data_IF_973181210019
#
_entry.id   IF_973181210019
#
_cell.length_a   1.000
_cell.length_b   1.000
_cell.length_c   1.000
_cell.angle_alpha   90.00
_cell.angle_beta   90.00
_cell.angle_gamma   90.00
#
_symmetry.space_group_name_H-M   'P 1'
#
loop_
_entity.id
_entity.type
_entity.pdbx_description
1 polymer ?
#
# COMPACT_ATOMS: atom_id res chain seq x y z
N UNK A 1 -14.17 -15.13 -15.47
CA UNK A 1 -12.76 -14.82 -15.57
C UNK A 1 -12.22 -14.04 -14.28
N UNK A 2 -11.56 -15.04 -13.57
CA UNK A 2 -11.40 -14.28 -12.11
C UNK A 2 -10.28 -12.89 -12.52
N UNK A 3 -10.17 -11.73 -12.65
CA UNK A 3 -9.04 -10.96 -12.75
C UNK A 3 -8.41 -10.80 -11.40
N UNK A 4 -6.93 -11.49 -12.65
CA UNK A 4 -6.06 -11.47 -11.60
C UNK A 4 -5.58 -10.19 -11.28
N UNK A 5 -6.09 -9.28 -10.14
CA UNK A 5 -6.03 -7.74 -10.00
C UNK A 5 -4.71 -7.51 -10.66
N UNK A 6 -4.60 -6.99 -11.15
CA UNK A 6 -3.62 -6.02 -11.93
C UNK A 6 -2.86 -5.18 -10.47
N UNK A 7 -1.69 -5.58 -10.04
CA UNK A 7 -1.23 -4.62 -8.83
C UNK A 7 -1.23 -3.39 -9.29
N UNK A 8 -1.49 -2.12 -8.82
CA UNK A 8 -1.69 -1.12 -9.31
C UNK A 8 -0.36 -0.27 -8.47
N UNK A 9 -0.33 -0.32 -7.49
CA UNK A 9 0.48 0.25 -6.74
C UNK A 9 2.08 -0.46 -5.97
N UNK A 10 3.52 -0.07 -5.29
CA UNK A 10 4.20 -0.98 -4.48
C UNK A 10 4.64 -0.15 -3.89
N UNK A 11 4.78 -0.61 -2.24
CA UNK A 11 5.26 -0.05 -1.17
C UNK A 11 6.23 -0.31 -0.65
N UNK A 12 7.03 0.31 -0.32
CA UNK A 12 8.77 -0.34 0.34
C UNK A 12 8.56 0.76 1.25
N UNK A 13 9.94 0.37 2.30
CA UNK A 13 9.83 0.85 3.45
C UNK A 13 12.05 1.66 2.96
N UNK A 14 11.80 3.06 3.25
CA UNK A 14 13.71 3.81 3.22
C UNK A 14 13.43 3.42 4.76
N UNK A 15 14.68 2.89 5.45
CA UNK A 15 15.38 2.51 6.24
C UNK A 15 15.73 3.56 6.82
N UNK A 16 16.77 3.84 6.22
CA UNK A 16 17.68 5.56 6.44
C UNK A 16 16.84 6.51 6.44
N UNK A 17 15.25 6.70 5.96
CA UNK A 17 14.88 7.69 6.42
C UNK A 17 13.67 7.80 7.65
N UNK A 18 13.25 6.12 7.65
CA UNK A 18 12.09 5.84 8.67
C UNK A 18 10.57 6.15 7.75
N UNK A 19 10.73 5.75 6.60
CA UNK A 19 9.39 6.16 5.73
C UNK A 19 8.75 5.03 4.79
N UNK A 20 7.46 4.84 4.40
CA UNK A 20 7.08 4.18 3.83
C UNK A 20 7.04 4.80 2.33
N UNK A 21 7.41 3.99 1.29
CA UNK A 21 7.39 5.03 0.11
C UNK A 21 6.40 3.89 -1.09
N UNK A 22 5.08 5.02 -1.10
CA UNK A 22 4.14 3.99 -2.20
C UNK A 22 4.40 4.76 -3.70
N UNK A 23 4.57 3.38 -4.63
CA UNK A 23 4.91 4.26 -5.53
C UNK A 23 3.35 3.80 -6.86
N UNK A 24 2.59 4.69 -7.28
CA UNK A 24 1.50 3.78 -8.27
C UNK A 24 2.29 3.10 -9.73
N UNK A 25 1.43 2.46 -10.20
CA UNK A 25 2.60 1.34 -11.28
C UNK A 25 2.39 2.27 -12.55
N UNK A 26 0.88 2.49 -13.06
CA UNK A 26 0.84 3.04 -14.13
C UNK A 26 1.46 4.34 -14.44
N UNK A 27 2.00 5.63 -13.31
CA UNK A 27 1.69 6.81 -13.15
C UNK A 27 3.79 6.72 -12.89
N UNK A 28 3.82 6.34 -12.38
CA UNK A 28 5.28 6.47 -11.32
C UNK A 28 5.39 7.39 -10.21
N UNK A 29 3.90 8.22 -9.69
CA UNK A 29 3.84 8.75 -8.57
C UNK A 29 4.04 8.26 -7.44
N UNK A 30 4.63 8.97 -6.47
CA UNK A 30 5.06 8.44 -5.22
C UNK A 30 4.30 9.00 -4.13
N UNK A 31 4.15 8.41 -3.44
CA UNK A 31 3.74 8.97 -1.83
C UNK A 31 4.88 8.69 -0.64
N UNK A 32 5.44 9.58 -0.07
CA UNK A 32 6.02 9.50 1.24
C UNK A 32 5.31 9.12 2.29
N UNK A 33 5.32 9.03 3.45
CA UNK A 33 4.79 8.62 4.63
C UNK A 33 5.65 7.51 5.86
N UNK A 34 5.30 7.57 6.81
CA UNK A 34 5.60 6.62 8.14
C UNK A 34 4.51 6.49 8.60
N UNK A 35 3.32 6.79 8.54
CA UNK A 35 2.13 5.85 8.61
C UNK A 35 1.37 5.13 8.12
N UNK A 36 1.48 3.56 7.98
CA UNK A 36 0.95 3.14 7.06
C UNK A 36 -0.66 3.03 6.80
N UNK A 37 -1.78 3.34 7.75
CA UNK A 37 -2.99 4.09 7.56
C UNK A 37 -2.74 5.35 6.84
N UNK A 38 -2.36 6.54 6.98
CA UNK A 38 -1.78 7.46 5.96
C UNK A 38 -1.38 6.66 4.55
N UNK A 39 -0.51 6.29 4.47
CA UNK A 39 -0.21 5.32 3.28
C UNK A 39 -1.31 4.94 2.32
N UNK A 40 -2.50 3.83 3.53
CA UNK A 40 -3.67 3.30 2.83
C UNK A 40 -4.65 4.70 1.85
N UNK A 41 -5.13 5.50 3.08
CA UNK A 41 -5.45 6.81 2.20
C UNK A 41 -5.30 6.93 1.22
N UNK A 42 -3.94 7.87 0.82
CA UNK A 42 -3.50 8.32 -0.57
C UNK A 42 -3.29 7.14 -1.36
N UNK A 43 -3.31 6.15 -1.48
CA UNK A 43 -3.17 5.00 -2.43
C UNK A 43 -4.63 4.78 -2.87
N UNK A 44 -5.88 4.34 -1.94
CA UNK A 44 -7.16 5.22 -1.85
C UNK A 44 -7.78 5.80 -2.73
N UNK A 45 -7.16 7.05 -2.26
CA UNK A 45 -7.83 8.52 -3.33
C UNK A 45 -7.02 8.50 -4.39
N UNK A 46 -6.05 7.67 -4.91
CA UNK A 46 -5.34 7.40 -6.10
C UNK A 46 -6.16 6.53 -7.01
N UNK A 47 -7.18 5.57 -6.16
CA UNK A 47 -8.37 4.48 -6.76
C UNK A 47 -7.61 3.28 -6.79
N UNK A 48 -6.34 3.49 -5.86
CA UNK A 48 -6.23 1.90 -5.34
C UNK A 48 -7.01 0.79 -4.32
N UNK A 49 -7.51 -0.12 -4.40
CA UNK A 49 -7.83 -0.68 -3.68
C UNK A 49 -7.38 -1.89 -3.33
N UNK A 50 -7.72 -2.47 -1.85
CA UNK A 50 -7.47 -3.84 -1.13
C UNK A 50 -7.01 -4.97 -2.36
N UNK A 51 -5.66 -5.86 -2.48
CA UNK A 51 -5.32 -6.81 -3.01
C UNK A 51 -4.55 -6.38 -4.86
N UNK A 52 -4.73 -4.55 -4.55
CA UNK A 52 -3.71 -4.36 -5.35
C UNK A 52 -2.46 -3.82 -5.16
N UNK A 53 -1.66 -3.78 -3.84
CA UNK A 53 -0.78 -3.45 -3.83
C UNK A 53 0.42 -4.29 -3.40
N UNK A 54 1.24 -4.07 -3.77
CA UNK A 54 2.42 -5.59 -4.03
C UNK A 54 3.30 -4.66 -2.22
N UNK A 55 3.79 -5.97 -1.74
CA UNK A 55 4.81 -5.14 -0.44
C UNK A 55 6.44 -6.54 -0.99
N UNK A 56 7.04 -6.07 -0.71
CA UNK A 56 8.30 -6.77 -0.55
C UNK A 56 8.46 -7.76 0.98
N UNK A 57 8.62 -9.25 0.79
CA UNK A 57 8.87 -9.89 1.67
C UNK A 57 10.44 -9.30 2.16
N UNK A 58 10.65 -10.44 3.73
CA UNK A 58 11.67 -9.84 4.22
C UNK A 58 12.88 -10.42 3.48
N UNK A 59 12.54 -11.80 2.25
CA UNK A 59 14.03 -12.01 1.93
C UNK A 59 14.47 -10.65 1.00
N UNK A 60 13.69 -10.31 0.50
CA UNK A 60 13.74 -9.01 -0.62
C UNK A 60 14.70 -8.11 0.25
N UNK A 61 15.00 -7.87 1.56
CA UNK A 61 16.03 -7.37 2.21
C UNK A 61 15.71 -5.94 3.19
N UNK A 62 16.49 -5.09 3.24
CA UNK A 62 16.37 -3.60 3.95
C UNK A 62 15.23 -2.82 2.75
N UNK A 63 14.02 -3.18 2.36
CA UNK A 63 13.06 -2.48 1.50
C UNK A 63 11.74 -2.89 2.40
N UNK A 64 11.55 -4.07 2.81
CA UNK A 64 10.27 -4.88 3.13
C UNK A 64 9.87 -3.96 4.56
N UNK A 65 8.47 -3.39 4.30
CA UNK A 65 8.20 -2.43 5.24
C UNK A 65 7.91 -3.93 6.84
N UNK A 66 7.67 -3.29 7.97
CA UNK A 66 6.81 -4.38 8.78
C UNK A 66 6.30 -5.09 8.62
N UNK A 67 6.14 -6.35 9.76
CA UNK A 67 4.54 -6.74 9.17
C UNK A 67 3.42 -6.32 9.76
N UNK A 68 4.07 -5.51 11.20
CA UNK A 68 2.96 -4.45 11.31
C UNK A 68 2.05 -3.73 10.77
N UNK A 69 2.99 -2.99 9.49
CA UNK A 69 2.98 -1.81 8.34
C UNK A 69 2.10 -2.29 7.34
N UNK A 70 2.57 -3.51 7.30
CA UNK A 70 1.53 -4.31 5.89
C UNK A 70 0.34 -4.53 6.56
N UNK A 71 -0.25 -5.08 7.49
CA UNK A 71 -1.36 -5.35 8.23
C UNK A 71 -2.10 -4.33 8.14
N UNK A 72 -1.45 -2.88 8.84
CA UNK A 72 -2.44 -1.87 9.09
C UNK A 72 -3.10 -1.53 7.93
N UNK A 73 -1.69 -1.53 6.45
CA UNK A 73 -1.81 -0.44 5.31
C UNK A 73 -3.35 -1.87 4.97
N UNK A 74 -3.25 -2.98 4.88
CA UNK A 74 -4.49 -3.55 3.74
C UNK A 74 -5.30 -3.21 5.22
N UNK A 75 -5.69 -3.75 6.27
CA UNK A 75 -6.62 -3.18 7.09
C UNK A 75 -7.42 -1.55 6.69
N UNK A 76 -6.49 -0.83 6.52
CA UNK A 76 -7.43 0.67 6.72
C UNK A 76 -7.96 0.43 4.57
N UNK A 77 -6.80 -0.08 4.12
CA UNK A 77 -7.79 -0.08 2.55
C UNK A 77 -9.05 -0.77 2.48
N UNK A 78 -9.31 -2.07 2.92
CA UNK A 78 -10.50 -3.03 3.43
C UNK A 78 -11.87 -2.10 3.88
N UNK A 79 -11.03 -0.87 5.16
CA UNK A 79 -11.99 -0.18 5.53
C UNK A 79 -12.62 0.65 4.45
N UNK A 80 -11.71 1.38 3.83
CA UNK A 80 -11.86 2.64 2.91
C UNK A 80 -12.84 2.30 1.54
N UNK A 81 -12.71 0.90 1.66
CA UNK A 81 -13.80 0.06 0.89
C UNK A 81 -15.29 -0.11 1.15
N UNK A 82 -15.01 -0.67 2.21
CA UNK A 82 -16.50 -0.96 3.01
C UNK A 82 -17.03 0.49 3.05
N UNK A 83 -16.32 1.73 3.82
CA UNK A 83 -16.87 2.54 3.79
C UNK A 83 -17.67 3.41 2.28
N UNK A 84 -16.94 3.41 1.32
CA UNK A 84 -17.41 3.83 -0.01
C UNK A 84 -18.61 3.16 -0.48
N UNK A 85 -18.72 1.67 0.19
CA UNK A 85 -19.41 1.01 -0.52
C UNK A 85 -20.83 1.13 0.24
N UNK A 86 -20.75 1.79 1.69
CA UNK A 86 -22.10 2.03 2.21
C UNK A 86 -22.90 1.06 3.07
N UNK A 87 -21.51 0.54 3.45
CA UNK A 87 -21.99 -0.74 4.88
C UNK A 87 -20.91 -0.67 6.02
#
# INVERSE_FOLDING_TARGET
MSDGGYMRARVVYDYPRDELIGTLLATGETFVTSDPKQMAELLFAAGVRHGQVQMPDWREGDIAPATGDKIALNFRLVQLGRQESGE
#
